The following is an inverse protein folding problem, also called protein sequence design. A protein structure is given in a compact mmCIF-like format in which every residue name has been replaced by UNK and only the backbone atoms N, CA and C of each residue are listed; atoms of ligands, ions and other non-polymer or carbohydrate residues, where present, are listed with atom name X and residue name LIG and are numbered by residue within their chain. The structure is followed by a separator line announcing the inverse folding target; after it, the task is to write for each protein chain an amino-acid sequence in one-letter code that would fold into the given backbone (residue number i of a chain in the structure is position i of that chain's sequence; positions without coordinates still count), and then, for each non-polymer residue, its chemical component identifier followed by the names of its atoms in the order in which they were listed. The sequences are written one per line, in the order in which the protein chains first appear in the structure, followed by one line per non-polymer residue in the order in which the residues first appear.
data_IF_151408384876
#
_entry.id   IF_151408384876
#
_cell.length_a   1.000
_cell.length_b   1.000
_cell.length_c   1.000
_cell.angle_alpha   90.00
_cell.angle_beta   90.00
_cell.angle_gamma   90.00
#
_symmetry.space_group_name_H-M   'P 1'
#
loop_
_entity.id
_entity.type
_entity.pdbx_description
1 polymer ?
#
# COMPACT_ATOMS: atom_id res chain seq x y z
N UNK A 1 -9.78 6.05 0.69
CA UNK A 1 -9.18 6.62 0.88
C UNK A 1 -7.47 6.74 0.20
N UNK A 2 -7.04 7.92 -1.13
CA UNK A 2 -5.61 7.30 -1.12
C UNK A 2 -4.58 6.91 0.14
N UNK A 3 -3.68 6.03 -0.12
CA UNK A 3 -2.64 6.51 0.89
C UNK A 3 -1.53 7.39 1.03
N UNK A 4 -1.65 8.14 0.18
CA UNK A 4 -0.28 9.32 -0.36
C UNK A 4 -1.74 10.29 -0.56
N UNK A 5 -0.80 11.90 -0.56
CA UNK A 5 -1.16 12.93 -1.24
C UNK A 5 -2.26 13.47 -0.46
N UNK A 6 -2.50 13.21 1.18
CA UNK A 6 -3.40 13.60 1.71
C UNK A 6 -2.50 15.08 2.55
N UNK A 7 -3.16 16.26 2.95
CA UNK A 7 -3.28 16.98 4.39
C UNK A 7 -4.66 16.98 4.99
N UNK A 8 -3.43 17.11 6.81
CA UNK A 8 -4.38 16.55 7.38
C UNK A 8 -4.04 17.92 8.39
N UNK A 9 -5.70 17.98 9.65
CA UNK A 9 -4.99 19.39 10.28
C UNK A 9 -4.24 18.95 11.24
N UNK A 10 -3.65 19.86 11.82
CA UNK A 10 -2.48 19.98 12.67
C UNK A 10 -3.30 19.67 14.38
N UNK A 11 -4.06 19.82 14.30
CA UNK A 11 -4.35 19.65 16.04
C UNK A 11 -4.65 18.47 16.13
N UNK A 12 -5.65 18.30 14.72
CA UNK A 12 -6.36 16.41 14.62
C UNK A 12 -5.09 15.61 14.90
N UNK A 13 -4.07 15.45 13.97
CA UNK A 13 -2.72 15.23 13.89
C UNK A 13 -1.94 15.24 15.66
N UNK A 14 -2.32 15.81 16.66
CA UNK A 14 -1.20 16.13 17.74
C UNK A 14 -1.92 15.66 18.34
N UNK A 15 -3.76 15.42 18.68
CA UNK A 15 -4.23 14.49 19.44
C UNK A 15 -4.20 13.39 19.63
N UNK A 16 -3.01 12.45 18.77
CA UNK A 16 -2.81 11.51 18.36
C UNK A 16 -1.30 11.00 19.92
N UNK A 17 -0.78 12.07 20.43
CA UNK A 17 0.17 11.91 21.03
C UNK A 17 1.37 11.27 20.80
N UNK A 18 2.00 9.95 21.68
CA UNK A 18 2.99 9.09 21.32
C UNK A 18 2.55 8.25 20.37
N UNK A 19 1.51 7.80 20.37
CA UNK A 19 0.52 7.48 18.73
C UNK A 19 1.11 7.96 17.67
N UNK A 20 1.55 9.09 17.49
CA UNK A 20 1.41 9.79 16.46
C UNK A 20 2.80 9.31 15.57
N UNK A 21 4.10 9.30 16.25
CA UNK A 21 4.87 9.01 15.80
C UNK A 21 5.04 7.56 14.83
N UNK A 22 4.21 6.47 15.59
CA UNK A 22 4.22 4.89 15.16
C UNK A 22 3.18 5.13 14.15
N UNK A 23 1.95 5.99 13.83
CA UNK A 23 1.00 6.30 12.78
C UNK A 23 1.75 6.77 11.26
N UNK A 24 2.53 7.63 11.66
CA UNK A 24 3.53 8.45 10.25
C UNK A 24 4.07 7.14 9.78
N UNK A 25 4.52 6.17 10.35
CA UNK A 25 5.49 5.40 9.39
C UNK A 25 4.25 4.16 8.31
N UNK A 26 3.30 4.91 8.58
CA UNK A 26 1.92 4.27 7.45
C UNK A 26 1.08 4.71 7.49
N UNK A 27 0.54 5.80 6.48
CA UNK A 27 -0.44 6.38 6.47
C UNK A 27 -1.92 5.87 6.19
N UNK A 28 -1.76 4.85 6.05
CA UNK A 28 -2.86 3.92 5.54
C UNK A 28 -3.74 3.60 7.21
N UNK A 29 -2.63 3.70 8.45
CA UNK A 29 -2.61 3.24 9.01
C UNK A 29 -3.13 4.75 10.10
N UNK A 30 -2.70 5.72 9.96
CA UNK A 30 -3.13 7.02 9.84
C UNK A 30 -4.70 7.20 9.47
N UNK A 31 -4.83 7.05 8.37
CA UNK A 31 -6.07 7.36 7.78
C UNK A 31 -7.29 6.13 8.64
N UNK A 32 -6.71 4.92 8.56
CA UNK A 32 -7.87 4.47 9.41
C UNK A 32 -8.05 4.68 10.82
N UNK A 33 -6.99 5.03 11.97
CA UNK A 33 -7.54 5.38 13.21
C UNK A 33 -8.21 6.72 13.04
N UNK A 34 -7.76 8.13 12.24
CA UNK A 34 -8.54 8.91 12.23
C UNK A 34 -10.52 8.65 11.79
N UNK A 35 -10.64 7.12 10.63
CA UNK A 35 -11.62 6.81 10.85
C UNK A 35 -12.30 6.12 11.98
N UNK A 36 -11.75 5.70 12.75
CA UNK A 36 -11.98 4.92 13.95
C UNK A 36 -12.47 6.03 15.19
N UNK A 37 -11.85 7.13 15.02
CA UNK A 37 -12.10 8.27 15.77
C UNK A 37 -13.48 8.69 15.38
N UNK A 38 -13.88 8.56 13.82
CA UNK A 38 -15.09 9.47 14.00
C UNK A 38 -14.46 10.72 12.56
N UNK A 39 -13.80 10.69 12.59
CA UNK A 39 -12.90 11.66 11.53
C UNK A 39 -13.44 11.45 10.25
N UNK A 40 -14.25 12.75 9.52
CA UNK A 40 -14.71 12.27 7.81
C UNK A 40 -13.22 12.96 7.46
N UNK A 41 -12.83 11.89 6.37
CA UNK A 41 -12.26 12.31 5.32
C UNK A 41 -12.60 13.18 3.89
N UNK A 42 -12.31 14.23 3.61
CA UNK A 42 -13.05 14.98 2.38
C UNK A 42 -11.90 14.13 1.51
N UNK A 43 -12.57 14.26 -0.34
CA UNK A 43 -11.87 14.10 -1.32
C UNK A 43 -11.70 15.37 -2.38
N UNK A 44 -11.26 15.70 -2.62
CA UNK A 44 -11.05 17.34 -3.39
C UNK A 44 -11.05 16.76 -5.08
N UNK A 45 -12.36 16.50 -5.50
CA UNK A 45 -12.41 15.80 -7.19
C UNK A 45 -11.36 16.45 -7.89
N UNK A 46 -11.20 17.65 -7.63
CA UNK A 46 -10.39 18.61 -8.70
C UNK A 46 -9.10 18.60 -9.05
N UNK A 47 -8.44 18.13 -7.63
CA UNK A 47 -7.22 18.08 -7.40
C UNK A 47 -6.53 16.67 -8.13
N UNK A 48 -5.85 16.88 -8.50
CA UNK A 48 -4.82 16.14 -10.00
C UNK A 48 -3.21 16.25 -9.64
N UNK A 49 -2.80 15.11 -9.71
CA UNK A 49 -1.80 14.51 -9.49
C UNK A 49 -1.00 14.09 -10.53
N UNK A 50 0.66 14.47 -10.98
CA UNK A 50 1.02 13.29 -11.93
C UNK A 50 2.13 12.79 -11.27
N UNK A 51 1.42 11.17 -11.39
CA UNK A 51 2.20 9.90 -10.32
C UNK A 51 3.48 9.52 -11.54
N UNK A 52 4.74 9.57 -11.38
CA UNK A 52 5.19 8.46 -12.28
C UNK A 52 5.51 6.97 -11.38
N UNK A 53 5.43 6.37 -12.37
CA UNK A 53 5.52 5.02 -11.94
C UNK A 53 6.70 4.50 -12.23
N UNK A 54 7.23 3.23 -11.55
CA UNK A 54 8.18 2.44 -11.59
C UNK A 54 7.80 1.61 -12.87
N UNK A 55 8.64 0.85 -13.35
CA UNK A 55 8.57 0.01 -15.02
C UNK A 55 9.16 -1.24 -14.96
N UNK A 56 9.82 -1.62 -13.86
CA UNK A 56 10.35 -3.05 -13.46
C UNK A 56 10.09 -3.26 -12.56
N UNK A 57 9.61 -4.92 -13.01
CA UNK A 57 8.94 -5.38 -11.95
C UNK A 57 9.47 -6.11 -10.75
N UNK A 58 11.22 -6.08 -11.03
CA UNK A 58 12.08 -6.13 -9.34
C UNK A 58 11.99 -4.96 -8.26
N UNK A 59 12.24 -3.62 -8.81
CA UNK A 59 11.78 -2.70 -8.42
C UNK A 59 10.60 -2.06 -8.01
N UNK A 60 9.51 -2.26 -8.65
CA UNK A 60 7.80 -2.48 -7.68
C UNK A 60 7.85 -2.94 -6.61
N UNK A 61 8.17 -4.45 -6.70
CA UNK A 61 8.58 -5.91 -6.37
C UNK A 61 9.32 -5.27 -4.50
N UNK A 62 10.57 -4.79 -4.87
CA UNK A 62 10.90 -4.24 -3.49
C UNK A 62 10.66 -3.25 -2.77
N UNK A 63 9.84 -2.52 -3.27
CA UNK A 63 9.09 -1.11 -2.83
C UNK A 63 7.81 -1.81 -1.54
N UNK A 64 7.62 -2.28 -2.93
CA UNK A 64 5.92 -2.79 -1.96
C UNK A 64 6.45 -4.02 -1.26
N UNK A 65 7.46 -4.65 -1.18
CA UNK A 65 7.57 -5.65 0.32
C UNK A 65 7.92 -5.04 1.31
N UNK A 66 8.94 -3.56 1.26
CA UNK A 66 9.16 -2.72 2.53
C UNK A 66 8.38 -2.37 2.70
N UNK A 67 7.57 -1.66 2.19
CA UNK A 67 6.41 -1.02 2.77
C UNK A 67 5.53 -1.88 3.41
N UNK A 68 5.25 -3.05 2.79
CA UNK A 68 4.08 -4.37 3.24
C UNK A 68 4.95 -4.92 4.58
N UNK A 69 6.29 -4.99 4.78
CA UNK A 69 6.54 -4.90 6.44
C UNK A 69 6.47 -4.36 7.36
N UNK A 70 6.68 -2.61 6.87
CA UNK A 70 6.43 -1.86 7.88
C UNK A 70 4.56 -2.09 7.99
N UNK A 71 3.76 -1.92 7.03
CA UNK A 71 2.42 -2.22 7.74
C UNK A 71 2.14 -3.38 8.44
N UNK A 72 2.53 -4.68 7.92
CA UNK A 72 2.81 -6.17 8.47
C UNK A 72 3.30 -5.93 10.44
N UNK A 73 4.03 -5.37 10.37
CA UNK A 73 4.81 -5.07 11.61
C UNK A 73 3.87 -3.57 12.42
N UNK A 74 3.18 -3.08 11.77
CA UNK A 74 2.60 -1.59 12.78
C UNK A 74 0.92 -2.23 12.80
N UNK A 75 0.37 -2.78 11.62
CA UNK A 75 -1.15 -3.33 12.01
C UNK A 75 -1.50 -3.78 13.28
N UNK A 76 -0.92 -5.00 13.62
CA UNK A 76 -1.32 -5.88 15.01
C UNK A 76 -0.75 -4.88 16.32
N UNK A 77 -0.09 -4.14 16.47
CA UNK A 77 0.10 -3.09 17.06
C UNK A 77 -0.85 -2.15 17.45
N UNK A 78 -0.72 -1.05 16.60
CA UNK A 78 -2.18 -0.28 16.34
C UNK A 78 -3.30 -0.64 16.65
N UNK A 79 -3.78 -1.53 16.00
CA UNK A 79 -5.24 -2.40 16.29
C UNK A 79 -5.01 -3.49 17.38
N UNK A 80 -3.74 -3.58 18.11
CA UNK A 80 -3.81 -4.56 19.66
C UNK A 80 -4.28 -5.84 19.37
N UNK A 81 -3.64 -6.42 18.29
CA UNK A 81 -4.48 -7.97 17.46
C UNK A 81 -3.67 -8.48 18.75
N UNK A 82 -4.62 -9.54 19.41
CA UNK A 82 -4.43 -11.05 19.66
C UNK A 82 -3.88 -12.06 19.23
N UNK A 83 -2.75 -12.92 20.13
CA UNK A 83 -1.86 -13.56 19.47
C UNK A 83 -2.53 -14.42 18.48
N UNK A 84 -3.54 -15.34 18.60
CA UNK A 84 -4.56 -16.01 18.33
C UNK A 84 -4.98 -15.09 16.55
N UNK A 85 -5.26 -13.75 16.80
CA UNK A 85 -5.47 -13.22 15.36
C UNK A 85 -4.17 -12.74 14.70
N UNK A 86 -3.07 -12.93 15.13
CA UNK A 86 -1.90 -12.69 14.36
C UNK A 86 -1.51 -14.22 13.97
N UNK A 87 -1.84 -15.33 14.40
CA UNK A 87 -1.13 -16.48 14.04
C UNK A 87 -2.59 -16.58 12.62
N UNK A 88 -3.28 -16.59 12.84
CA UNK A 88 -4.72 -17.12 11.89
C UNK A 88 -4.11 -15.94 11.27
N UNK A 89 -4.28 -15.16 10.90
CA UNK A 89 -3.36 -14.06 9.79
C UNK A 89 -2.08 -14.61 8.85
N UNK A 90 -1.26 -15.11 9.76
CA UNK A 90 0.11 -15.65 9.47
C UNK A 90 -0.44 -16.73 8.77
N UNK A 91 -1.22 -17.96 9.30
CA UNK A 91 -1.54 -19.00 8.60
C UNK A 91 -2.18 -18.93 7.00
N UNK A 92 -3.32 -17.94 6.97
CA UNK A 92 -3.84 -17.76 5.74
C UNK A 92 -3.05 -16.96 4.54
N UNK A 93 -1.76 -16.34 5.11
CA UNK A 93 -0.81 -15.42 4.18
C UNK A 93 -0.62 -15.79 3.25
N UNK A 94 -0.44 -17.30 3.00
CA UNK A 94 -0.21 -17.96 1.39
C UNK A 94 -1.14 -17.53 0.61
N UNK A 95 -2.28 -17.45 1.45
CA UNK A 95 -3.60 -17.21 0.64
C UNK A 95 -3.83 -15.82 -0.40
N UNK A 96 -3.35 -15.22 0.16
CA UNK A 96 -3.46 -13.43 0.50
C UNK A 96 -3.57 -12.93 -1.09
N UNK A 97 -2.10 -13.63 -1.66
CA UNK A 97 -1.86 -12.95 -3.29
C UNK A 97 -3.29 -13.39 -4.15
N UNK A 98 -4.05 -14.46 -3.98
CA UNK A 98 -4.69 -15.27 -4.67
C UNK A 98 -5.94 -14.31 -4.87
N UNK A 99 -6.63 -14.23 -3.35
CA UNK A 99 -7.50 -13.46 -2.82
C UNK A 99 -7.58 -11.94 -3.78
N UNK A 100 -6.59 -11.28 -3.39
CA UNK A 100 -6.21 -10.02 -3.85
C UNK A 100 -6.74 -9.57 -5.22
N UNK A 101 -5.35 -11.33 -6.12
CA UNK A 101 -5.85 -11.06 -7.20
C UNK A 101 -7.30 -11.10 -7.84
N UNK A 102 -7.77 -12.34 -7.37
CA UNK A 102 -9.54 -12.54 -7.76
C UNK A 102 -10.03 -11.63 -7.25
N UNK A 103 -10.27 -10.48 -6.38
CA UNK A 103 -10.74 -9.18 -5.92
C UNK A 103 -10.75 -8.29 -6.98
N UNK A 104 -9.43 -8.34 -7.09
CA UNK A 104 -8.94 -7.22 -7.94
C UNK A 104 -9.38 -7.15 -10.15
N UNK A 105 -9.34 -8.65 -10.13
CA UNK A 105 -10.00 -9.20 -11.00
C UNK A 105 -11.11 -8.84 -11.61
N UNK A 106 -11.79 -9.43 -10.46
CA UNK A 106 -13.37 -9.05 -10.30
C UNK A 106 -14.01 -7.51 -10.64
N UNK A 107 -12.76 -6.78 -9.64
CA UNK A 107 -13.14 -5.30 -10.02
C UNK A 107 -13.02 -4.67 -11.12
N UNK A 108 -11.55 -5.24 -11.83
CA UNK A 108 -11.54 -5.16 -13.63
C UNK A 108 -12.90 -4.86 -14.43
N UNK A 109 -13.31 -6.66 -13.95
CA UNK A 109 -14.51 -7.03 -14.98
C UNK A 109 -15.57 -6.51 -14.73
N UNK A 110 -16.14 -6.42 -14.07
CA UNK A 110 -17.41 -5.28 -12.91
C UNK A 110 -17.21 -3.90 -13.14
N UNK A 111 -15.95 -3.05 -13.36
CA UNK A 111 -16.06 -1.45 -12.91
C UNK A 111 -15.36 -1.33 -14.09
N UNK A 112 -14.42 -1.61 -14.63
CA UNK A 112 -13.55 -0.89 -15.21
C UNK A 112 -12.88 -1.78 -16.45
N UNK A 113 -14.04 -2.69 -17.55
CA UNK A 113 -13.87 -3.31 -18.96
C UNK A 113 -13.03 -2.75 -19.58
N UNK A 114 -12.76 -1.38 -20.12
CA UNK A 114 -11.65 -1.19 -20.69
C UNK A 114 -10.28 -1.51 -20.76
N UNK A 115 -10.10 -1.84 -19.32
CA UNK A 115 -8.46 -2.34 -18.54
C UNK A 115 -8.30 -3.89 -18.59
N UNK A 116 -9.44 -4.59 -19.08
CA UNK A 116 -9.57 -6.24 -18.90
C UNK A 116 -8.57 -6.54 -19.79
N UNK A 117 -7.81 -5.90 -20.68
CA UNK A 117 -6.59 -6.37 -21.97
C UNK A 117 -5.09 -6.76 -21.23
N UNK A 118 -5.69 -4.97 -21.11
CA UNK A 118 -4.00 -4.63 -20.28
C UNK A 118 -3.89 -5.51 -19.04
N UNK A 119 -4.45 -5.48 -18.31
CA UNK A 119 -4.81 -6.32 -16.63
C UNK A 119 -4.52 -8.00 -17.12
N UNK A 120 -4.59 -8.60 -18.08
CA UNK A 120 -4.72 -9.98 -18.28
C UNK A 120 -3.08 -10.29 -18.86
N UNK A 121 -2.82 -8.95 -20.22
CA UNK A 121 -1.58 -8.98 -20.26
C UNK A 121 -0.45 -8.79 -18.82
N UNK A 122 -0.72 -7.90 -17.97
CA UNK A 122 -0.04 -7.67 -16.88
C UNK A 122 0.01 -8.68 -15.91
N UNK A 123 -0.84 -9.43 -16.03
CA UNK A 123 -1.56 -10.29 -14.93
C UNK A 123 -0.16 -11.16 -13.90
N UNK A 124 0.49 -11.79 -14.47
CA UNK A 124 1.90 -12.58 -13.87
C UNK A 124 2.70 -11.22 -13.28
N UNK A 125 3.41 -9.77 -14.06
CA UNK A 125 3.70 -8.82 -13.14
C UNK A 125 2.98 -8.47 -11.77
N UNK A 126 1.37 -8.70 -11.98
CA UNK A 126 0.40 -7.97 -10.45
C UNK A 126 0.54 -8.87 -9.45
N UNK A 127 0.62 -10.35 -9.81
CA UNK A 127 0.35 -11.35 -9.35
C UNK A 127 1.80 -12.00 -8.00
N UNK A 128 2.76 -11.40 -9.03
CA UNK A 128 4.10 -11.30 -8.19
C UNK A 128 4.52 -10.10 -7.31
N UNK A 129 4.11 -9.08 -7.61
CA UNK A 129 3.87 -8.19 -6.53
C UNK A 129 2.87 -8.58 -5.26
N UNK A 130 1.75 -8.79 -5.22
CA UNK A 130 0.76 -9.53 -4.26
C UNK A 130 1.67 -10.48 -3.40
N UNK A 131 2.27 -11.20 -3.86
CA UNK A 131 3.39 -11.99 -3.40
C UNK A 131 4.36 -11.27 -2.46
N UNK A 132 5.23 -10.64 -3.13
CA UNK A 132 6.12 -9.39 -2.89
C UNK A 132 5.31 -8.85 -1.45
N UNK A 133 4.32 -8.63 -1.73
CA UNK A 133 3.54 -7.62 -0.52
C UNK A 133 2.82 -8.27 0.80
N UNK A 134 2.64 -9.81 0.41
CA UNK A 134 2.41 -10.73 1.17
C UNK A 134 3.69 -11.03 2.22
N UNK A 135 5.08 -11.43 1.72
CA UNK A 135 5.99 -11.58 2.10
C UNK A 135 6.77 -10.56 3.22
N UNK A 136 6.32 -9.23 2.68
CA UNK A 136 6.49 -8.06 3.12
C UNK A 136 5.89 -8.49 4.54
N UNK A 137 4.47 -8.26 4.65
CA UNK A 137 3.07 -8.75 5.66
C UNK A 137 3.68 -9.69 6.74
N UNK A 138 4.26 -10.96 6.13
CA UNK A 138 4.40 -11.84 6.97
C UNK A 138 5.88 -11.82 7.84
N UNK A 139 7.00 -10.72 6.90
CA UNK A 139 8.14 -10.84 7.58
C UNK A 139 7.96 -9.33 8.79
N UNK A 140 7.15 -8.77 8.58
CA UNK A 140 6.94 -7.12 9.97
C UNK A 140 6.09 -7.96 10.59
N UNK A 141 5.38 -8.71 10.60
CA UNK A 141 4.37 -9.63 11.60
C UNK A 141 5.28 -10.49 12.45
N UNK A 142 6.35 -11.12 11.81
CA UNK A 142 6.95 -12.18 12.60
C UNK A 142 8.38 -11.55 13.42
N UNK A 143 8.98 -10.38 12.60
CA UNK A 143 10.07 -9.70 12.82
C UNK A 143 10.39 -8.30 12.95
N UNK A 144 9.24 -7.99 12.92
CA UNK A 144 9.15 -6.09 13.06
C UNK A 144 9.33 -5.49 11.73
N UNK A 145 9.88 -4.11 12.17
CA UNK A 145 9.78 -2.83 10.64
C UNK A 145 11.40 -3.60 9.92
N UNK A 146 12.39 -3.61 10.91
CA UNK A 146 13.94 -3.77 10.63
C UNK A 146 14.25 -2.68 10.12
N UNK A 147 15.31 -2.53 8.92
CA UNK A 147 15.49 -1.46 8.35
C UNK A 147 14.42 -1.14 7.24
N UNK A 148 13.02 -1.74 7.07
CA UNK A 148 12.30 -1.57 5.91
C UNK A 148 11.62 -0.17 5.63
N UNK A 149 12.00 0.68 6.88
CA UNK A 149 11.28 1.91 6.82
C UNK A 149 12.27 2.82 5.69
N UNK A 150 14.04 2.77 6.46
CA UNK A 150 15.02 3.42 5.46
C UNK A 150 15.06 2.69 4.08
N UNK A 151 14.86 1.54 3.97
CA UNK A 151 15.13 0.90 2.44
C UNK A 151 13.93 1.11 1.88
N UNK A 152 12.53 1.57 2.19
CA UNK A 152 11.62 2.01 1.19
C UNK A 152 11.40 3.41 1.09
N UNK A 153 12.41 4.13 2.18
CA UNK A 153 12.73 5.45 1.77
C UNK A 153 13.77 5.58 0.69
N UNK A 154 14.69 4.74 0.77
CA UNK A 154 15.77 4.66 -0.29
C UNK A 154 14.77 4.83 -1.70
N UNK A 155 14.28 3.82 -1.56
CA UNK A 155 13.34 3.34 -2.69
C UNK A 155 12.48 4.00 -3.29
N UNK A 156 12.11 5.01 -2.59
CA UNK A 156 11.02 6.38 -2.72
C UNK A 156 12.18 7.68 -3.61
N UNK A 157 12.62 7.65 -2.61
CA UNK A 157 13.89 9.12 -3.13
C UNK A 157 14.98 8.68 -4.17
N UNK A 158 15.45 7.09 -4.62
CA UNK A 158 16.43 6.97 -5.73
C UNK A 158 15.81 6.15 -6.53
N UNK A 159 14.49 5.29 -6.36
CA UNK A 159 14.31 4.83 -7.55
C UNK A 159 14.26 5.41 -8.59
N UNK A 160 15.04 4.91 -10.39
CA UNK A 160 14.86 5.26 -11.51
C UNK A 160 13.37 5.69 -12.17
N UNK A 161 12.43 6.78 -12.44
CA UNK A 161 11.53 6.29 -12.74
C UNK A 161 11.42 7.34 -13.98
N UNK A 162 10.60 7.11 -15.33
CA UNK A 162 11.43 7.59 -16.88
C UNK A 162 9.96 7.95 -17.22
N UNK A 163 10.10 9.14 -17.50
CA UNK A 163 8.88 10.26 -18.93
C UNK A 163 8.39 9.56 -19.64
N UNK A 164 9.02 8.15 -20.12
CA UNK A 164 9.16 8.04 -21.30
C UNK A 164 7.41 7.26 -21.83
N UNK A 165 7.10 6.38 -20.48
CA UNK A 165 5.50 6.44 -20.80
C UNK A 165 4.45 7.03 -21.32
N UNK A 166 4.30 8.22 -21.02
CA UNK A 166 3.32 9.24 -20.49
C UNK A 166 2.78 10.09 -21.85
N UNK A 167 3.85 9.95 -22.69
CA UNK A 167 3.56 11.03 -24.36
C UNK A 167 2.98 9.49 -25.32
N UNK A 168 2.78 8.33 -24.88
CA UNK A 168 1.96 6.91 -25.75
C UNK A 168 0.71 6.99 -25.71
N UNK A 169 -0.08 7.91 -24.49
CA UNK A 169 -1.24 7.55 -24.13
C UNK A 169 -2.61 8.47 -24.22
N UNK A 170 -1.95 9.59 -24.31
CA UNK A 170 -2.64 11.17 -24.55
C UNK A 170 -3.50 10.84 -25.79
N UNK A 171 -4.59 10.84 -26.40
CA UNK A 171 -5.19 11.06 -27.61
C UNK A 171 -5.55 12.40 -28.01
N UNK A 172 -4.60 12.44 -29.85
CA UNK A 172 -4.48 13.75 -30.12
C UNK A 172 -5.72 14.18 -30.18
#
# INVERSE_FOLDING_TARGET
MPGQNSAYRRDVLLSFGDELNILLLNETMLNWKLAEKGFLMGLEPEMKYSHINEHKLSSISIGHYHWHRCFGALRPKVFNWSLLKRTVYLLFLAGQPFLRFARFARFIHRKRPAMRTTFWRNSFAIFMVQIACSLGIGMGMLFGVGDATEQFTKFETHEYRSYEFVHGLMPK
#
